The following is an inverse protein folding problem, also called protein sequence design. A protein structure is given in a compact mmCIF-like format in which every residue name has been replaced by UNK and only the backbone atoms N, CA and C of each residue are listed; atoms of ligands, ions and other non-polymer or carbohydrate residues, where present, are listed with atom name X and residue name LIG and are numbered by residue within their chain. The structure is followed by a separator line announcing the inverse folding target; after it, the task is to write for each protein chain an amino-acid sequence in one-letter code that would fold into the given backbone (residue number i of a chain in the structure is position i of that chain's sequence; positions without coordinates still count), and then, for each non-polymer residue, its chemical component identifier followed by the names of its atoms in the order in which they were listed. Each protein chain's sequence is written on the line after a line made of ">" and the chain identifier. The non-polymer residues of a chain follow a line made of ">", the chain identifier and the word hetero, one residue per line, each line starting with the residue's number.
data_IF_244051317322
#
_entry.id   IF_244051317322
#
_cell.length_a   1.000
_cell.length_b   1.000
_cell.length_c   1.000
_cell.angle_alpha   90.00
_cell.angle_beta   90.00
_cell.angle_gamma   90.00
#
_symmetry.space_group_name_H-M   'P 1'
#
loop_
_entity.id
_entity.type
_entity.pdbx_description
1 polymer ?
#
# COMPACT_ATOMS: atom_id res chain seq x y z
N UNK A 1 -8.91 -32.90 27.53
CA UNK A 1 -9.47 -31.94 26.46
C UNK A 1 -8.40 -31.50 25.62
N UNK A 2 -7.96 -32.09 24.64
CA UNK A 2 -7.34 -31.10 23.71
C UNK A 2 -7.90 -30.62 22.98
N UNK A 3 -7.78 -29.66 21.69
CA UNK A 3 -7.70 -29.14 20.87
C UNK A 3 -8.64 -27.59 20.35
N UNK A 4 -8.34 -26.03 21.45
CA UNK A 4 -8.62 -25.11 20.49
C UNK A 4 -7.50 -25.05 20.06
N UNK A 5 -6.27 -25.00 20.84
CA UNK A 5 -4.52 -24.39 20.37
C UNK A 5 -4.52 -25.02 18.44
N UNK A 6 -4.99 -26.22 17.91
CA UNK A 6 -4.11 -26.47 16.84
C UNK A 6 -5.17 -25.60 15.72
N UNK A 7 -6.39 -25.10 15.71
CA UNK A 7 -6.85 -24.36 14.73
C UNK A 7 -6.10 -22.95 14.79
N UNK A 8 -5.49 -21.97 15.79
CA UNK A 8 -4.60 -21.10 15.66
C UNK A 8 -3.53 -21.82 14.66
N UNK A 9 -2.55 -22.52 14.65
CA UNK A 9 -1.55 -22.53 14.20
C UNK A 9 -1.99 -23.13 12.86
N UNK A 10 -3.12 -23.73 12.16
CA UNK A 10 -3.51 -23.60 10.65
C UNK A 10 -3.58 -21.60 10.20
N UNK A 11 -4.10 -21.23 11.05
CA UNK A 11 -4.65 -20.37 10.79
C UNK A 11 -3.54 -18.73 10.57
N UNK A 12 -2.25 -19.21 11.68
CA UNK A 12 -1.21 -18.71 10.88
C UNK A 12 0.10 -18.68 10.09
N UNK A 13 -0.27 -19.56 9.60
CA UNK A 13 0.43 -19.96 7.76
C UNK A 13 -0.65 -19.17 7.49
N UNK A 14 -1.66 -19.45 6.85
CA UNK A 14 -2.54 -18.35 6.16
C UNK A 14 -2.16 -17.24 6.14
N UNK A 15 -2.55 -16.47 7.39
CA UNK A 15 -2.41 -15.02 7.55
C UNK A 15 -0.80 -14.63 6.56
N UNK A 16 0.18 -15.06 7.50
CA UNK A 16 1.84 -14.75 6.65
C UNK A 16 1.84 -15.09 5.13
N UNK A 17 1.39 -16.16 4.64
CA UNK A 17 1.10 -16.12 3.07
C UNK A 17 0.51 -15.40 2.48
N UNK A 18 -0.89 -15.05 2.51
CA UNK A 18 -1.47 -13.90 2.56
C UNK A 18 -0.92 -12.44 2.28
N UNK A 19 -0.21 -11.68 3.20
CA UNK A 19 0.22 -10.70 3.23
C UNK A 19 1.66 -10.83 2.34
N UNK A 20 2.31 -11.86 2.15
CA UNK A 20 3.39 -11.98 1.50
C UNK A 20 2.39 -11.83 -0.32
N UNK A 21 1.67 -12.23 -0.51
CA UNK A 21 0.48 -12.35 -1.81
C UNK A 21 0.41 -10.53 -2.37
N UNK A 22 -0.28 -10.38 -0.97
CA UNK A 22 -0.40 -8.82 -1.01
C UNK A 22 0.44 -7.57 -1.35
N UNK A 23 1.94 -8.04 -0.61
CA UNK A 23 2.94 -7.39 -1.05
C UNK A 23 3.48 -7.50 -2.29
N UNK A 24 3.25 -8.77 -2.83
CA UNK A 24 3.55 -9.04 -4.42
C UNK A 24 2.61 -8.31 -5.47
N UNK A 25 1.57 -8.14 -4.77
CA UNK A 25 0.32 -7.36 -5.81
C UNK A 25 0.37 -6.12 -6.00
N UNK A 26 0.66 -5.41 -4.67
CA UNK A 26 1.25 -3.97 -4.73
C UNK A 26 2.32 -4.03 -5.03
N UNK A 27 3.08 -4.60 -5.14
CA UNK A 27 4.93 -4.39 -6.61
C UNK A 27 4.17 -4.46 -7.77
N UNK A 28 3.85 -5.60 -7.48
CA UNK A 28 3.01 -6.03 -9.47
C UNK A 28 1.82 -4.42 -9.72
N UNK A 29 1.53 -3.85 -9.13
CA UNK A 29 0.31 -2.88 -9.48
C UNK A 29 1.06 -1.37 -9.80
N UNK A 30 1.90 -1.28 -8.77
CA UNK A 30 3.07 0.08 -8.84
C UNK A 30 3.97 -0.10 -9.80
N UNK A 31 4.76 -1.07 -10.29
CA UNK A 31 5.47 -1.25 -11.68
C UNK A 31 4.77 -1.18 -12.37
N UNK A 32 3.24 -1.45 -12.87
CA UNK A 32 2.51 -1.87 -14.23
C UNK A 32 1.79 -0.18 -14.20
N UNK A 33 1.41 0.67 -13.56
CA UNK A 33 1.04 2.19 -13.18
C UNK A 33 2.54 2.41 -13.74
N UNK A 34 3.80 3.11 -13.27
CA UNK A 34 4.49 3.64 -13.59
C UNK A 34 5.17 2.96 -15.02
N UNK A 35 5.12 1.74 -15.85
CA UNK A 35 5.00 1.71 -16.85
C UNK A 35 4.04 1.61 -18.21
N UNK A 36 3.13 2.36 -17.57
CA UNK A 36 1.48 2.08 -18.99
C UNK A 36 1.83 3.98 -18.55
N UNK A 37 2.61 4.80 -17.55
CA UNK A 37 2.39 6.23 -17.38
C UNK A 37 3.65 6.59 -18.50
N UNK A 38 4.77 5.56 -18.58
CA UNK A 38 6.02 5.85 -19.03
C UNK A 38 5.76 5.55 -21.06
N UNK A 39 5.17 4.41 -21.02
CA UNK A 39 4.81 3.81 -22.46
C UNK A 39 3.86 5.03 -23.06
N UNK A 40 2.54 5.66 -22.63
CA UNK A 40 1.72 6.60 -23.29
C UNK A 40 2.71 7.92 -23.23
N UNK A 41 3.19 8.65 -21.65
CA UNK A 41 4.44 9.96 -22.94
C UNK A 41 5.44 9.47 -24.33
N UNK A 42 6.08 8.08 -24.28
CA UNK A 42 7.12 7.87 -25.00
C UNK A 42 6.33 7.22 -26.54
N UNK A 43 4.85 7.19 -26.56
CA UNK A 43 3.58 7.17 -27.42
C UNK A 43 3.67 8.58 -28.38
N UNK A 44 3.52 9.42 -27.79
CA UNK A 44 2.99 10.76 -27.99
C UNK A 44 4.24 11.44 -28.54
N UNK A 45 5.65 11.63 -27.75
CA UNK A 45 7.27 12.02 -28.68
C UNK A 45 7.22 11.37 -29.58
N UNK A 46 6.81 10.18 -29.92
CA UNK A 46 6.89 9.71 -30.91
C UNK A 46 5.66 9.86 -32.26
N UNK A 47 5.04 10.44 -31.70
CA UNK A 47 4.01 11.04 -32.70
C UNK A 47 3.81 11.87 -33.17
N UNK A 48 4.64 13.33 -32.56
CA UNK A 48 4.94 14.27 -32.72
C UNK A 48 6.30 14.21 -33.71
N UNK A 49 7.61 13.15 -33.31
CA UNK A 49 8.82 13.44 -34.35
C UNK A 49 7.93 12.91 -35.45
N UNK A 50 7.45 11.52 -35.61
CA UNK A 50 6.54 11.06 -36.93
C UNK A 50 6.45 12.11 -37.74
N UNK A 51 5.31 12.99 -37.26
CA UNK A 51 4.28 13.87 -37.90
C UNK A 51 5.64 15.17 -38.36
N UNK A 52 6.52 16.14 -37.53
CA UNK A 52 7.67 16.57 -37.87
C UNK A 52 8.38 16.28 -39.51
N UNK A 53 8.58 14.68 -38.97
CA UNK A 53 9.45 14.77 -40.37
C UNK A 53 8.51 14.46 -41.57
N UNK A 54 7.61 14.20 -41.56
CA UNK A 54 6.23 13.92 -42.59
C UNK A 54 5.92 15.70 -43.35
N UNK A 55 6.34 16.31 -42.77
CA UNK A 55 5.43 17.84 -42.81
C UNK A 55 4.54 17.96 -42.33
N UNK A 56 3.48 17.27 -41.51
CA UNK A 56 2.32 17.42 -40.87
C UNK A 56 1.89 18.57 -40.28
N UNK A 57 1.90 18.93 -40.26
CA UNK A 57 2.36 20.62 -39.12
C UNK A 57 0.67 20.15 -37.93
N UNK A 58 -0.18 19.64 -38.47
CA UNK A 58 -1.32 19.60 -37.75
C UNK A 58 -1.45 18.04 -36.58
N UNK A 59 -1.18 17.02 -37.39
CA UNK A 59 -0.69 16.10 -36.29
C UNK A 59 0.43 16.63 -35.80
N UNK A 60 1.90 17.28 -35.66
CA UNK A 60 2.67 17.44 -34.51
C UNK A 60 1.97 18.47 -33.54
N UNK A 61 1.57 19.40 -34.24
CA UNK A 61 0.53 20.60 -33.07
C UNK A 61 -0.09 19.61 -32.02
N UNK A 62 -1.19 19.18 -32.51
CA UNK A 62 -2.36 18.19 -31.72
C UNK A 62 -1.15 17.10 -30.75
N UNK A 63 -0.27 16.39 -31.31
CA UNK A 63 0.38 15.67 -30.61
C UNK A 63 1.02 16.30 -29.52
N UNK A 64 1.88 17.60 -29.51
CA UNK A 64 2.57 18.38 -29.00
C UNK A 64 1.26 18.79 -27.92
N UNK A 65 0.16 19.52 -28.10
CA UNK A 65 -0.98 19.74 -26.99
C UNK A 65 -1.70 18.48 -25.85
N UNK A 66 -1.31 17.09 -26.79
CA UNK A 66 -1.59 16.19 -25.74
C UNK A 66 -0.47 15.70 -24.93
N UNK A 67 0.70 16.08 -25.60
CA UNK A 67 1.56 15.73 -24.69
C UNK A 67 1.88 16.38 -23.27
N UNK A 68 1.50 17.93 -23.81
CA UNK A 68 1.31 18.53 -21.94
C UNK A 68 0.59 17.91 -21.59
N UNK A 69 -0.59 17.62 -21.89
CA UNK A 69 -1.82 16.92 -20.66
C UNK A 69 -1.32 15.69 -20.26
N UNK A 70 -0.56 14.76 -20.75
CA UNK A 70 -0.13 13.58 -20.73
C UNK A 70 1.28 13.81 -19.75
N UNK A 71 1.88 14.86 -19.91
CA UNK A 71 2.80 15.36 -18.57
C UNK A 71 1.95 15.70 -17.16
N UNK A 72 0.88 16.58 -17.49
CA UNK A 72 0.15 16.73 -16.20
C UNK A 72 -0.35 15.44 -15.54
N UNK A 73 -1.17 14.63 -16.51
CA UNK A 73 -1.66 13.71 -16.21
C UNK A 73 -0.36 12.85 -15.30
N UNK A 74 0.43 12.68 -15.76
CA UNK A 74 1.50 11.83 -15.35
C UNK A 74 1.98 11.96 -14.05
N UNK A 75 1.93 13.73 -13.54
CA UNK A 75 2.92 14.02 -12.41
C UNK A 75 1.62 12.87 -11.51
N UNK A 76 0.31 13.16 -11.78
CA UNK A 76 -0.78 12.58 -10.67
C UNK A 76 -0.56 11.00 -10.54
N UNK A 77 -0.44 10.05 -11.78
CA UNK A 77 -0.23 9.22 -11.55
C UNK A 77 1.63 8.80 -10.58
N UNK A 78 2.09 9.73 -10.45
CA UNK A 78 3.39 9.61 -9.80
C UNK A 78 3.07 9.71 -8.34
N UNK A 79 2.04 10.60 -8.15
CA UNK A 79 1.37 10.25 -6.37
C UNK A 79 0.49 8.85 -6.07
N UNK A 80 0.17 8.35 -7.12
CA UNK A 80 -0.20 7.10 -6.75
C UNK A 80 0.64 5.39 -6.72
N UNK A 81 1.79 5.91 -7.71
CA UNK A 81 2.49 5.23 -7.55
C UNK A 81 3.58 5.61 -5.92
N UNK A 82 3.62 6.60 -5.77
CA UNK A 82 4.34 7.05 -3.92
C UNK A 82 3.22 5.89 -3.16
N UNK A 83 2.05 6.38 -3.42
CA UNK A 83 0.92 5.81 -2.63
C UNK A 83 1.22 4.06 -2.30
N UNK A 84 1.48 3.50 -3.22
CA UNK A 84 1.39 2.38 -3.60
C UNK A 84 2.65 1.75 -2.82
N UNK A 85 3.62 2.53 -3.00
CA UNK A 85 4.95 2.10 -2.22
C UNK A 85 4.89 1.94 -0.93
N UNK A 86 4.27 3.66 -0.45
CA UNK A 86 3.76 3.73 1.02
C UNK A 86 2.54 2.21 1.75
N UNK A 87 1.59 2.02 0.95
CA UNK A 87 0.78 0.87 1.04
C UNK A 87 1.42 -0.40 1.58
N UNK A 88 2.62 -0.59 0.41
CA UNK A 88 3.40 -1.82 0.48
C UNK A 88 4.23 -1.83 1.78
N UNK A 89 4.78 -0.79 1.64
CA UNK A 89 6.00 -0.79 3.35
C UNK A 89 5.34 -0.96 4.60
N UNK A 90 3.94 -0.42 4.86
CA UNK A 90 3.13 -0.61 5.93
C UNK A 90 2.36 -2.29 5.50
N UNK A 91 2.24 -3.12 4.81
CA UNK A 91 1.74 -4.20 4.28
C UNK A 91 3.58 -5.31 5.00
N UNK A 92 4.44 -4.59 4.50
CA UNK A 92 5.85 -5.59 5.33
C UNK A 92 6.08 -5.30 6.47
N UNK A 93 5.20 -4.30 7.22
CA UNK A 93 5.29 -4.07 8.47
C UNK A 93 4.45 -5.06 9.27
N UNK A 94 3.25 -5.01 8.96
CA UNK A 94 1.73 -6.17 8.96
C UNK A 94 2.97 -7.36 9.16
N UNK A 95 3.26 -7.73 7.90
CA UNK A 95 4.16 -8.82 8.07
C UNK A 95 4.82 -9.44 8.96
N UNK A 96 6.29 -8.17 9.07
CA UNK A 96 7.38 -8.34 10.52
C UNK A 96 6.32 -8.81 11.91
N UNK A 97 5.35 -7.78 12.38
CA UNK A 97 4.48 -7.79 13.21
C UNK A 97 4.03 -8.99 13.63
N UNK A 98 3.31 -9.45 12.16
CA UNK A 98 2.28 -11.37 12.65
C UNK A 98 4.00 -12.14 12.46
N UNK A 99 5.27 -11.81 11.96
CA UNK A 99 6.11 -12.48 12.64
C UNK A 99 7.06 -13.06 13.88
N UNK A 100 6.70 -11.60 14.09
CA UNK A 100 6.94 -11.66 15.77
C UNK A 100 5.99 -12.09 16.58
N UNK A 101 4.62 -12.29 16.53
CA UNK A 101 3.40 -12.42 17.46
C UNK A 101 3.60 -13.97 17.28
N UNK A 102 3.91 -14.65 16.20
CA UNK A 102 3.83 -15.99 15.29
C UNK A 102 5.11 -16.54 16.34
N UNK A 103 6.21 -15.89 16.30
CA UNK A 103 7.25 -16.42 17.04
C UNK A 103 7.46 -16.60 18.44
N UNK A 104 6.47 -15.10 19.17
CA UNK A 104 6.55 -15.24 20.83
C UNK A 104 5.58 -16.21 20.84
N UNK A 105 4.32 -16.61 20.37
CA UNK A 105 3.55 -17.35 20.59
C UNK A 105 3.81 -18.97 20.64
N UNK A 106 4.99 -19.21 19.48
CA UNK A 106 5.63 -20.60 19.45
C UNK A 106 6.70 -20.34 20.87
N UNK A 107 7.07 -19.84 21.56
CA UNK A 107 8.07 -19.73 22.49
C UNK A 107 7.21 -19.71 23.68
N UNK A 108 6.14 -19.39 23.74
CA UNK A 108 4.73 -19.80 24.75
C UNK A 108 4.37 -21.13 24.94
N UNK A 109 4.24 -21.28 23.76
CA UNK A 109 3.72 -23.09 23.31
C UNK A 109 4.76 -23.54 23.25
N UNK A 110 6.16 -23.59 23.69
CA UNK A 110 7.20 -24.27 23.70
C UNK A 110 7.26 -24.27 25.61
N UNK A 111 7.13 -23.03 26.35
CA UNK A 111 7.40 -23.26 27.76
C UNK A 111 5.92 -23.71 28.46
N UNK A 112 5.04 -23.86 27.65
CA UNK A 112 3.89 -24.28 28.66
C UNK A 112 3.82 -26.07 27.97
N UNK A 113 4.94 -26.59 27.23
CA UNK A 113 5.29 -27.92 26.86
C UNK A 113 6.25 -28.22 28.28
N UNK A 114 7.28 -27.23 28.35
CA UNK A 114 7.97 -27.20 29.40
C UNK A 114 8.02 -27.55 30.67
N UNK A 115 6.87 -26.81 31.07
CA UNK A 115 5.98 -27.30 32.32
C UNK A 115 5.22 -28.03 32.77
N UNK A 116 4.34 -28.52 31.73
CA UNK A 116 3.77 -30.18 31.34
C UNK A 116 4.82 -31.41 31.74
N UNK A 117 6.13 -30.86 31.13
CA UNK A 117 7.23 -32.43 31.01
C UNK A 117 7.66 -31.49 32.75
N UNK A 118 8.28 -30.93 33.37
CA UNK A 118 8.90 -30.61 34.92
C UNK A 118 7.48 -31.28 35.79
N UNK A 119 6.11 -30.84 35.20
CA UNK A 119 5.06 -30.91 36.27
C UNK A 119 5.32 -32.76 36.46
N UNK A 120 5.48 -33.36 34.85
CA UNK A 120 5.02 -34.78 35.44
C UNK A 120 6.48 -35.60 35.87
N UNK A 121 7.84 -34.84 35.69
CA UNK A 121 9.05 -34.95 36.35
C UNK A 121 8.72 -34.63 38.06
N UNK A 122 8.18 -33.39 38.38
CA UNK A 122 8.02 -33.34 39.95
C UNK A 122 6.86 -34.79 40.25
N UNK A 123 5.98 -35.54 39.67
CA UNK A 123 5.33 -36.23 40.34
C UNK A 123 5.67 -37.61 40.26
N UNK A 124 6.47 -38.10 39.23
CA UNK A 124 7.71 -38.98 39.40
C UNK A 124 8.59 -39.15 40.30
N UNK A 125 9.25 -37.68 41.16
CA UNK A 125 9.69 -37.68 41.98
C UNK A 125 9.57 -37.60 43.59
N UNK A 126 7.95 -37.36 43.45
CA UNK A 126 7.11 -37.68 44.44
C UNK A 126 7.30 -38.78 44.87
N UNK A 127 7.24 -38.71 46.55
CA UNK A 127 7.24 -39.88 47.31
C UNK A 127 9.22 -41.24 46.96
N UNK A 128 9.81 -40.41 46.34
CA UNK A 128 11.50 -41.14 46.30
C UNK A 128 12.09 -39.97 47.15
N UNK A 129 13.09 -40.26 47.17
CA UNK A 129 14.70 -39.47 47.68
C UNK A 129 14.53 -38.11 47.58
N UNK A 130 14.14 -37.14 48.85
CA UNK A 130 14.18 -35.91 48.81
C UNK A 130 15.08 -34.79 47.86
N UNK A 131 16.46 -35.58 47.78
CA UNK A 131 17.24 -34.48 46.63
C UNK A 131 16.61 -35.00 45.36
N UNK A 132 15.89 -35.64 45.29
CA UNK A 132 15.23 -35.68 43.67
C UNK A 132 13.97 -34.99 43.71
N UNK A 133 13.23 -34.84 44.76
CA UNK A 133 12.09 -34.07 44.73
C UNK A 133 12.38 -32.58 44.92
N UNK A 134 13.15 -32.21 45.38
CA UNK A 134 13.90 -30.74 45.54
C UNK A 134 14.48 -30.12 44.32
N UNK A 135 14.94 -31.15 43.76
CA UNK A 135 15.66 -30.78 42.27
C UNK A 135 14.56 -30.44 40.81
N UNK A 136 13.41 -31.32 41.33
CA UNK A 136 12.34 -31.53 40.47
C UNK A 136 11.65 -30.14 40.68
N UNK A 137 11.35 -30.19 41.75
CA UNK A 137 10.21 -28.83 42.47
C UNK A 137 11.04 -27.49 41.79
N UNK A 138 12.18 -27.24 41.92
CA UNK A 138 13.42 -26.17 41.08
C UNK A 138 12.87 -26.08 39.67
N UNK A 139 12.96 -27.03 39.05
CA UNK A 139 12.67 -27.35 37.82
C UNK A 139 11.35 -26.64 37.45
N UNK A 140 10.42 -27.04 37.97
CA UNK A 140 9.06 -27.10 37.91
C UNK A 140 8.52 -25.50 38.13
N UNK A 141 9.37 -24.70 39.31
CA UNK A 141 9.06 -23.43 39.33
C UNK A 141 9.97 -22.55 38.30
N UNK A 142 10.88 -23.10 37.65
CA UNK A 142 11.85 -22.30 36.34
C UNK A 142 10.76 -22.51 35.30
N UNK A 143 9.81 -23.66 35.07
CA UNK A 143 8.83 -23.53 34.40
C UNK A 143 7.96 -23.14 33.83
N UNK A 144 7.40 -22.84 34.98
CA UNK A 144 6.57 -21.98 35.04
C UNK A 144 6.73 -20.57 35.04
N UNK A 145 7.74 -19.82 35.86
CA UNK A 145 8.27 -18.83 35.43
C UNK A 145 8.44 -18.37 34.02
N UNK A 146 9.41 -19.25 33.48
CA UNK A 146 9.45 -19.28 32.19
C UNK A 146 7.98 -19.44 31.10
N UNK A 147 6.84 -19.86 30.89
CA UNK A 147 5.81 -19.84 30.83
C UNK A 147 4.99 -18.35 30.95
N UNK A 148 5.13 -18.01 32.09
CA UNK A 148 4.47 -16.81 32.58
C UNK A 148 5.46 -15.37 31.88
N UNK A 149 6.54 -15.46 31.49
CA UNK A 149 7.29 -14.54 31.14
C UNK A 149 6.61 -14.35 29.13
N UNK A 150 7.01 -15.90 28.68
CA UNK A 150 6.25 -16.15 27.77
C UNK A 150 4.99 -15.83 27.36
N UNK A 151 4.31 -15.94 27.81
CA UNK A 151 2.52 -15.45 27.78
C UNK A 151 2.98 -14.12 27.93
N UNK A 152 3.17 -12.98 29.02
CA UNK A 152 2.83 -11.90 28.94
C UNK A 152 3.68 -11.29 27.24
N UNK A 153 4.84 -11.72 27.25
CA UNK A 153 5.76 -11.27 25.96
C UNK A 153 4.60 -11.58 24.55
N UNK A 154 4.09 -12.60 24.80
CA UNK A 154 2.72 -12.76 23.78
C UNK A 154 2.18 -12.08 23.87
N UNK A 155 1.21 -11.90 25.08
CA UNK A 155 0.25 -10.93 25.47
C UNK A 155 0.62 -9.50 24.50
N UNK A 156 1.73 -8.88 25.40
CA UNK A 156 2.16 -7.84 25.05
C UNK A 156 2.43 -7.05 23.62
N UNK A 157 2.87 -8.37 22.89
CA UNK A 157 3.12 -7.62 21.42
C UNK A 157 2.29 -8.45 20.67
N UNK A 158 0.89 -9.11 20.94
CA UNK A 158 -0.40 -9.11 20.44
C UNK A 158 -1.20 -7.28 20.34
N UNK A 159 -1.27 -7.40 21.59
CA UNK A 159 -2.05 -6.04 21.98
C UNK A 159 -1.76 -4.98 21.33
N UNK A 160 -0.19 -4.39 21.06
CA UNK A 160 0.81 -3.41 20.51
C UNK A 160 0.88 -3.45 19.26
N UNK A 161 1.04 -4.62 18.78
CA UNK A 161 1.59 -4.91 16.84
C UNK A 161 -0.29 -4.70 16.33
N UNK A 162 -1.32 -4.86 17.00
CA UNK A 162 -2.73 -5.47 17.04
C UNK A 162 -3.02 -3.59 16.38
N UNK A 163 -3.09 -2.99 17.48
CA UNK A 163 -3.53 -1.53 17.53
C UNK A 163 -2.34 -0.75 16.64
N UNK A 164 -0.82 -1.23 16.32
CA UNK A 164 -0.15 -0.50 16.10
C UNK A 164 -0.13 -0.36 14.37
N UNK A 165 -0.43 -1.69 13.84
CA UNK A 165 -0.78 -2.00 12.54
C UNK A 165 -2.10 -1.18 12.08
N UNK A 166 -3.32 -1.49 13.10
CA UNK A 166 -4.74 -1.08 12.36
C UNK A 166 -4.33 0.46 12.56
N UNK A 167 -3.85 1.20 13.34
CA UNK A 167 -3.85 2.77 12.57
C UNK A 167 -2.74 3.14 11.62
N UNK A 168 -2.21 2.20 11.25
CA UNK A 168 -1.13 2.42 9.89
C UNK A 168 -1.39 2.44 9.12
N UNK A 169 -1.99 1.04 9.22
CA UNK A 169 -2.56 0.31 7.86
C UNK A 169 -4.15 1.30 7.41
N UNK A 170 -4.99 1.27 8.23
CA UNK A 170 -5.99 3.09 8.28
C UNK A 170 -5.11 3.93 7.37
N UNK A 171 -4.26 4.29 7.79
CA UNK A 171 -3.66 5.94 7.19
C UNK A 171 -3.40 5.32 6.29
N UNK A 172 -2.81 4.34 5.55
CA UNK A 172 -1.98 3.65 4.23
C UNK A 172 -3.00 3.29 3.61
N UNK A 173 -4.07 3.39 4.00
CA UNK A 173 -5.73 2.79 2.84
C UNK A 173 -5.97 4.07 2.36
N UNK A 174 -6.09 4.83 3.91
CA UNK A 174 -7.07 6.50 3.38
C UNK A 174 -6.37 7.09 2.10
N UNK A 175 -4.86 7.35 2.90
CA UNK A 175 -3.82 7.87 1.40
C UNK A 175 -4.31 7.28 0.29
N UNK A 176 -4.14 6.04 0.60
CA UNK A 176 -4.06 5.75 -1.14
C UNK A 176 -5.66 5.88 -1.74
N UNK A 177 -6.69 5.43 -1.48
CA UNK A 177 -7.67 5.69 -1.90
C UNK A 177 -8.48 7.12 -2.22
N UNK A 178 -7.40 7.69 -1.32
CA UNK A 178 -7.72 9.43 -1.46
C UNK A 178 -7.26 9.67 -2.83
N UNK A 179 -5.88 9.47 -3.06
CA UNK A 179 -4.94 9.97 -4.27
C UNK A 179 -5.41 8.85 -5.11
N UNK A 180 -5.69 7.72 -5.53
CA UNK A 180 -7.15 7.20 -6.03
C UNK A 180 -7.83 7.62 -6.73
N UNK A 181 -8.87 8.56 -6.16
CA UNK A 181 -10.14 9.26 -6.48
C UNK A 181 -9.40 10.25 -7.23
N UNK A 182 -8.52 11.14 -6.82
CA UNK A 182 -8.27 11.94 -7.36
C UNK A 182 -7.73 12.05 -8.56
N UNK A 183 -6.71 10.96 -8.98
CA UNK A 183 -6.28 10.51 -10.03
C UNK A 183 -7.09 10.27 -10.86
N UNK A 184 -8.14 8.99 -10.48
CA UNK A 184 -9.24 9.30 -11.51
C UNK A 184 -10.24 10.40 -11.96
N UNK A 185 -10.08 11.51 -10.71
CA UNK A 185 -10.95 12.65 -11.01
C UNK A 185 -10.11 13.07 -11.84
N UNK A 186 -8.75 13.69 -11.68
CA UNK A 186 -7.60 14.28 -12.92
C UNK A 186 -7.81 14.11 -14.30
N UNK A 187 -8.33 12.14 -14.25
CA UNK A 187 -8.04 11.66 -15.49
C UNK A 187 -8.93 12.06 -16.07
N UNK A 188 -10.14 11.36 -15.80
CA UNK A 188 -11.60 11.88 -16.44
C UNK A 188 -11.48 13.42 -17.08
N UNK A 189 -11.29 14.65 -16.34
CA UNK A 189 -10.97 15.72 -16.86
C UNK A 189 -9.60 15.59 -18.05
N UNK A 190 -8.75 15.55 -18.00
CA UNK A 190 -7.32 15.13 -19.04
C UNK A 190 -7.92 14.60 -20.34
N UNK A 191 -8.37 13.60 -20.16
CA UNK A 191 -8.74 12.54 -20.90
C UNK A 191 -10.12 13.24 -22.09
N UNK A 192 -10.91 14.15 -21.60
CA UNK A 192 -12.02 14.79 -22.21
C UNK A 192 -11.81 15.79 -23.05
N UNK A 193 -10.63 16.51 -22.50
CA UNK A 193 -9.70 18.01 -23.16
C UNK A 193 -8.81 17.33 -24.15
N UNK A 194 -7.91 16.29 -23.88
CA UNK A 194 -7.53 15.38 -24.97
C UNK A 194 -8.27 14.84 -25.94
N UNK A 195 -9.82 14.35 -25.83
CA UNK A 195 -10.59 14.08 -27.13
C UNK A 195 -11.10 15.51 -27.59
N UNK A 196 -11.32 16.86 -26.82
CA UNK A 196 -11.60 17.91 -28.07
C UNK A 196 -10.34 18.28 -28.55
N UNK A 197 -9.21 18.15 -28.09
CA UNK A 197 -8.03 18.89 -28.84
C UNK A 197 -7.83 17.87 -29.96
N UNK A 198 -7.84 16.37 -30.02
CA UNK A 198 -8.29 15.77 -31.36
C UNK A 198 -8.48 15.88 -32.09
N UNK A 199 -10.49 16.31 -31.73
CA UNK A 199 -11.55 16.93 -32.36
C UNK A 199 -10.81 18.09 -33.65
N UNK A 200 -10.46 18.76 -32.96
CA UNK A 200 -9.38 19.97 -34.22
C UNK A 200 -8.70 19.24 -35.26
N UNK A 201 -8.27 18.12 -35.35
CA UNK A 201 -7.57 17.73 -36.60
C UNK A 201 -8.80 17.23 -37.37
N UNK A 202 -8.64 17.62 -38.71
CA UNK A 202 -9.46 17.09 -39.89
C UNK A 202 -8.54 16.50 -39.96
N UNK A 203 -10.01 16.08 -40.52
CA UNK A 203 -10.12 14.35 -41.20
C UNK A 203 -9.28 14.70 -42.91
N UNK A 204 -9.47 15.54 -43.37
CA UNK A 204 -8.53 15.85 -45.18
C UNK A 204 -7.36 16.38 -44.38
N UNK A 205 -6.33 16.08 -44.99
CA UNK A 205 -4.89 16.93 -44.62
C UNK A 205 -5.21 18.32 -45.91
N UNK A 206 -5.70 17.97 -47.04
CA UNK A 206 -6.72 19.19 -47.62
C UNK A 206 -7.66 20.61 -47.26
N UNK A 207 -7.78 19.79 -45.87
CA UNK A 207 -8.76 20.79 -45.32
C UNK A 207 -7.93 21.29 -44.31
N UNK A 208 -6.87 21.25 -44.13
CA UNK A 208 -5.90 22.42 -43.41
C UNK A 208 -5.81 22.40 -42.19
N UNK A 209 -4.95 22.42 -41.54
CA UNK A 209 -4.89 22.94 -39.89
C UNK A 209 -3.82 23.91 -39.81
N UNK A 210 -4.68 25.08 -39.64
CA UNK A 210 -4.41 26.28 -39.65
C UNK A 210 -3.76 26.94 -38.25
N UNK A 211 -3.74 28.08 -38.20
CA UNK A 211 -2.86 29.27 -37.01
C UNK A 211 -4.11 28.96 -36.17
N UNK A 212 -5.64 29.18 -36.75
CA UNK A 212 -6.57 29.16 -35.56
C UNK A 212 -6.72 27.87 -34.84
N UNK A 213 -7.34 27.06 -35.29
CA UNK A 213 -7.05 25.72 -35.04
C UNK A 213 -5.77 25.33 -33.87
N UNK A 214 -4.44 25.79 -34.63
CA UNK A 214 -3.21 25.67 -33.62
C UNK A 214 -3.28 26.42 -32.15
N UNK A 215 -4.23 27.34 -31.94
CA UNK A 215 -4.30 27.99 -31.19
C UNK A 215 -5.07 27.86 -30.12
N UNK A 216 -6.12 27.42 -31.08
CA UNK A 216 -7.11 26.38 -29.99
C UNK A 216 -6.98 24.98 -29.27
N UNK A 217 -5.84 24.23 -29.79
CA UNK A 217 -5.60 23.06 -29.11
C UNK A 217 -4.46 23.97 -28.10
N UNK A 218 -3.64 24.59 -28.59
CA UNK A 218 -2.96 25.08 -27.38
C UNK A 218 -3.57 25.90 -26.22
N UNK A 219 -4.74 26.39 -26.70
CA UNK A 219 -5.54 26.87 -25.56
C UNK A 219 -6.21 25.92 -24.73
N UNK A 220 -7.08 25.11 -25.04
CA UNK A 220 -7.27 23.88 -24.54
C UNK A 220 -6.67 22.76 -23.56
N UNK A 221 -5.35 22.96 -23.58
CA UNK A 221 -4.17 22.49 -23.70
C UNK A 221 -3.72 23.29 -22.03
N UNK A 222 -3.80 24.10 -22.43
CA UNK A 222 -3.28 25.50 -21.47
C UNK A 222 -4.24 25.71 -19.97
N UNK A 223 -5.87 25.78 -20.17
CA UNK A 223 -6.34 26.22 -19.52
C UNK A 223 -7.22 25.00 -18.82
N UNK A 224 -6.80 23.59 -19.50
CA UNK A 224 -6.72 22.28 -19.19
C UNK A 224 -6.05 22.27 -18.08
N UNK A 225 -4.67 22.23 -17.56
CA UNK A 225 -3.54 22.50 -17.01
C UNK A 225 -4.08 23.08 -15.98
N UNK A 226 -3.87 24.23 -16.22
CA UNK A 226 -4.61 25.09 -14.80
C UNK A 226 -6.08 24.56 -13.91
N UNK A 227 -6.74 24.24 -15.10
CA UNK A 227 -8.13 23.62 -13.91
C UNK A 227 -7.37 22.21 -13.19
N UNK A 228 -6.38 21.56 -13.65
CA UNK A 228 -5.98 20.19 -13.00
C UNK A 228 -5.28 20.83 -11.68
N UNK A 229 -4.16 22.00 -12.03
CA UNK A 229 -3.39 22.65 -11.12
C UNK A 229 -4.45 23.38 -9.94
N UNK A 230 -5.73 23.71 -10.21
CA UNK A 230 -6.49 24.28 -9.03
C UNK A 230 -7.31 23.09 -8.62
N UNK A 231 -7.17 21.88 -9.01
CA UNK A 231 -8.02 20.75 -8.36
C UNK A 231 -6.91 20.50 -7.21
N UNK A 232 -5.80 19.77 -7.93
CA UNK A 232 -4.49 20.06 -7.04
C UNK A 232 -4.75 21.30 -5.34
N UNK A 233 -5.01 21.84 -5.28
CA UNK A 233 -4.72 22.61 -4.47
C UNK A 233 -6.15 23.01 -3.51
N UNK A 234 -6.89 22.41 -4.06
CA UNK A 234 -8.85 22.49 -3.48
C UNK A 234 -8.63 21.06 -2.86
N UNK A 235 -8.06 19.89 -3.46
CA UNK A 235 -8.07 18.83 -2.49
C UNK A 235 -6.85 18.88 -1.66
N UNK A 236 -5.52 19.50 -1.68
CA UNK A 236 -4.97 19.75 0.02
C UNK A 236 -5.19 20.61 0.97
N UNK A 237 -5.89 21.43 0.68
CA UNK A 237 -6.45 21.85 1.63
C UNK A 237 -7.92 20.97 2.04
N UNK A 238 -9.25 19.90 1.97
CA UNK A 238 -9.22 19.16 2.14
C UNK A 238 -8.67 18.17 3.14
N UNK A 239 -7.38 17.89 2.46
CA UNK A 239 -6.56 16.55 3.58
C UNK A 239 -6.40 17.46 4.50
N UNK A 240 -6.09 18.41 4.54
CA UNK A 240 -5.42 19.39 6.14
C UNK A 240 -6.35 19.75 6.67
N UNK A 241 -7.89 19.34 6.28
CA UNK A 241 -9.08 19.98 7.33
C UNK A 241 -9.39 18.44 8.04
N UNK A 242 -8.61 17.11 8.38
CA UNK A 242 -9.03 15.95 8.99
C UNK A 242 -8.61 16.26 10.57
N UNK A 243 -9.89 16.92 11.68
CA UNK A 243 -9.42 17.22 12.72
C UNK A 243 -8.17 16.77 13.67
N UNK A 244 -7.34 17.16 14.26
CA UNK A 244 -6.64 16.78 15.47
C UNK A 244 -7.29 16.54 16.98
N UNK A 245 -9.09 16.72 16.78
CA UNK A 245 -9.36 16.45 17.92
C UNK A 245 -10.41 15.83 18.19
N UNK A 246 -10.08 14.30 18.84
CA UNK A 246 -10.92 13.95 19.78
C UNK A 246 -10.50 13.12 20.93
N UNK A 247 -9.91 14.04 21.78
CA UNK A 247 -9.42 13.60 23.02
C UNK A 247 -9.77 14.73 24.01
N UNK A 248 -11.16 14.86 24.66
CA UNK A 248 -11.04 15.58 25.93
C UNK A 248 -12.66 14.93 26.30
N UNK A 249 -12.32 13.93 27.14
CA UNK A 249 -13.29 13.88 28.61
C UNK A 249 -12.79 13.03 29.33
N UNK A 250 -11.83 12.95 30.39
CA UNK A 250 -12.02 12.57 31.50
C UNK A 250 -11.27 14.03 32.58
#
# INVERSE_FOLDING_TARGET
>A
MFSKTSAALKGEVSGHKNLRVAVAQEKASKDHVKGLMESDMDAHELYSYWADDHGDEGIASVAKSLLVLEKEWHQCQGMLVTALRNKKEFTNRLLAAEKNVSDLHKAFVKAEKNEQHAEKELEKARGKDPSKTTKAEAKFSDAQRQKEEAEQAYANARDKELKECRRDLRKAWLEYYRIKARVYEEGAAAARECAEIAELLPEDVDEGFNDTLKKESEQIADETRAKLEKMRHEDEMHISITPQHVHQQA
#
